data_IF_755847307474
#
_entry.id   IF_755847307474
#
_cell.length_a   1.000
_cell.length_b   1.000
_cell.length_c   1.000
_cell.angle_alpha   90.00
_cell.angle_beta   90.00
_cell.angle_gamma   90.00
#
_symmetry.space_group_name_H-M   'P 1'
#
loop_
_entity.id
_entity.type
_entity.pdbx_description
1 polymer ?
#
# COMPACT_ATOMS: atom_id res chain seq x y z
N UNK A 1 -17.74 12.54 29.64
CA UNK A 1 -18.59 11.89 28.18
C UNK A 1 -17.48 11.15 26.94
N UNK A 2 -18.05 9.68 27.18
CA UNK A 2 -17.58 8.94 26.30
C UNK A 2 -17.67 8.49 24.93
N UNK A 3 -17.30 8.98 24.23
CA UNK A 3 -17.40 8.47 22.58
C UNK A 3 -17.32 7.00 22.94
N UNK A 4 -18.64 5.46 22.84
CA UNK A 4 -18.37 4.14 22.54
C UNK A 4 -17.88 4.38 21.56
N UNK A 5 -16.37 3.97 20.73
CA UNK A 5 -16.09 3.95 19.86
C UNK A 5 -16.39 2.11 20.27
N UNK A 6 -17.69 2.48 18.66
CA UNK A 6 -18.19 1.09 17.95
C UNK A 6 -16.88 1.01 16.86
N UNK A 7 -16.83 -0.50 17.58
CA UNK A 7 -15.47 -1.12 17.02
C UNK A 7 -15.79 -1.62 15.69
N UNK A 8 -16.73 -0.36 14.69
CA UNK A 8 -16.55 -0.62 12.96
C UNK A 8 -15.16 -0.74 12.13
N UNK A 9 -14.91 -2.21 11.96
CA UNK A 9 -13.41 -2.41 11.13
C UNK A 9 -13.84 -1.29 9.90
N UNK A 10 -13.25 0.06 9.34
CA UNK A 10 -13.68 0.43 8.43
C UNK A 10 -12.87 -0.38 6.92
N UNK A 11 -14.43 -0.29 6.28
CA UNK A 11 -14.48 -0.69 5.05
C UNK A 11 -14.61 0.27 4.02
N UNK A 12 -13.20 -0.04 2.60
CA UNK A 12 -13.51 1.05 1.39
C UNK A 12 -14.60 0.07 0.92
N UNK A 13 -15.19 1.04 0.23
CA UNK A 13 -16.29 1.51 -0.77
C UNK A 13 -15.79 1.38 -2.14
N UNK A 14 -15.26 2.77 -2.12
CA UNK A 14 -14.66 2.99 -3.36
C UNK A 14 -13.50 4.03 -3.39
N UNK A 15 -12.48 3.97 -4.39
CA UNK A 15 -10.94 4.28 -4.59
C UNK A 15 -11.06 5.27 -5.15
N UNK A 16 -10.44 6.18 -5.01
CA UNK A 16 -9.98 7.36 -6.48
C UNK A 16 -8.49 8.07 -6.74
N UNK A 17 -7.77 7.46 -7.58
CA UNK A 17 -6.57 7.47 -7.74
C UNK A 17 -6.15 9.02 -8.68
N UNK A 18 -5.84 9.96 -7.84
CA UNK A 18 -5.02 11.38 -8.77
C UNK A 18 -3.38 10.60 -8.96
N UNK A 19 -2.88 11.99 -9.86
CA UNK A 19 -1.37 12.18 -9.67
C UNK A 19 -1.07 12.69 -8.27
N UNK A 20 -1.45 13.10 -7.37
CA UNK A 20 -1.08 13.26 -6.24
C UNK A 20 -1.56 12.50 -5.04
N UNK A 21 -2.68 11.46 -5.11
CA UNK A 21 -3.16 11.22 -3.91
C UNK A 21 -3.92 10.01 -4.10
N UNK A 22 -3.87 9.23 -2.98
CA UNK A 22 -5.30 8.12 -2.82
C UNK A 22 -5.85 8.23 -2.25
N UNK A 23 -7.35 8.19 -2.40
CA UNK A 23 -8.56 8.58 -1.18
C UNK A 23 -9.88 7.57 -1.71
N UNK A 24 -9.27 6.93 -0.29
CA UNK A 24 -10.67 6.18 -0.35
C UNK A 24 -11.77 6.22 0.21
N UNK A 25 -13.18 6.05 0.11
CA UNK A 25 -14.38 6.34 0.76
C UNK A 25 -14.79 5.03 1.73
N UNK A 26 -14.97 5.10 3.05
CA UNK A 26 -15.41 3.95 3.73
C UNK A 26 -16.96 3.88 3.69
N UNK A 27 -17.14 2.66 4.14
CA UNK A 27 -18.32 2.27 4.38
C UNK A 27 -19.46 2.66 5.55
N UNK A 28 -18.93 3.38 6.61
CA UNK A 28 -18.99 4.56 7.81
C UNK A 28 -18.61 6.24 7.33
N UNK A 29 -19.01 6.23 6.37
CA UNK A 29 -19.17 7.80 5.84
C UNK A 29 -17.59 8.59 5.69
N UNK A 30 -16.68 7.80 6.45
CA UNK A 30 -15.31 8.67 6.51
C UNK A 30 -14.56 8.88 4.81
N UNK A 31 -13.87 9.38 4.51
CA UNK A 31 -13.33 10.05 3.84
C UNK A 31 -11.44 9.65 4.33
N UNK A 32 -10.83 8.98 3.64
CA UNK A 32 -9.10 9.04 4.11
C UNK A 32 -8.33 9.09 2.59
N UNK A 33 -7.48 10.32 2.55
CA UNK A 33 -6.98 10.63 1.59
C UNK A 33 -5.28 11.07 2.12
N UNK A 34 -4.40 10.14 1.41
CA UNK A 34 -2.99 9.47 1.46
C UNK A 34 -2.10 10.14 0.42
N UNK A 35 -1.05 10.50 0.20
CA UNK A 35 -0.47 11.08 -1.01
C UNK A 35 0.16 9.99 -1.82
N UNK A 36 0.14 9.60 -3.49
CA UNK A 36 0.11 8.83 -3.67
C UNK A 36 2.03 8.56 -3.72
N UNK A 37 2.56 9.15 -3.49
CA UNK A 37 3.72 9.01 -2.95
C UNK A 37 4.57 8.61 -1.63
N UNK A 38 3.22 7.77 -0.54
CA UNK A 38 3.46 6.69 0.09
C UNK A 38 3.70 5.34 -0.56
N UNK A 39 3.09 5.06 -2.03
CA UNK A 39 3.87 3.89 -2.36
C UNK A 39 5.15 4.32 -3.40
N UNK A 40 5.77 3.61 -3.08
CA UNK A 40 7.06 4.22 -4.27
C UNK A 40 6.89 3.73 -5.59
N UNK A 41 6.23 2.37 -5.61
CA UNK A 41 5.69 1.57 -6.83
C UNK A 41 4.75 2.47 -7.63
N UNK A 42 3.50 3.16 -7.13
CA UNK A 42 2.28 3.94 -7.61
C UNK A 42 3.12 5.34 -7.80
N UNK A 43 4.32 5.67 -7.31
CA UNK A 43 4.65 6.93 -7.46
C UNK A 43 5.40 6.82 -9.21
N UNK A 44 5.90 5.18 -9.12
CA UNK A 44 6.67 5.43 -10.70
C UNK A 44 6.04 4.49 -11.56
N UNK A 45 4.77 4.23 -11.25
CA UNK A 45 3.86 3.62 -12.15
C UNK A 45 3.37 4.39 -13.26
N UNK A 46 2.55 4.15 -14.62
CA UNK A 46 1.92 4.79 -15.34
C UNK A 46 0.10 5.19 -14.81
N UNK A 47 -0.06 5.88 -15.31
CA UNK A 47 -1.24 6.21 -15.35
C UNK A 47 -2.56 5.34 -15.40
N UNK A 48 -2.23 4.61 -16.65
CA UNK A 48 -3.23 3.05 -16.67
C UNK A 48 -2.74 2.47 -15.83
N UNK A 49 -1.59 1.80 -14.98
CA UNK A 49 -1.23 1.04 -14.30
C UNK A 49 -2.45 1.28 -13.10
N UNK A 50 -2.18 2.47 -12.51
CA UNK A 50 -2.75 3.21 -11.60
C UNK A 50 -4.02 2.94 -10.93
N UNK A 51 -4.78 3.06 -12.68
CA UNK A 51 -6.00 3.01 -12.54
C UNK A 51 -7.08 1.60 -12.46
N UNK A 52 -5.51 0.59 -12.70
CA UNK A 52 -5.93 -1.24 -12.33
C UNK A 52 -5.70 -1.33 -11.25
N UNK A 53 -6.94 -1.13 -10.35
CA UNK A 53 -7.21 -1.91 -8.97
C UNK A 53 -8.16 -2.44 -8.81
N UNK A 54 -7.94 -3.21 -7.83
CA UNK A 54 -8.89 -4.07 -6.92
C UNK A 54 -9.44 -4.10 -5.58
N UNK A 55 -10.41 -3.76 -5.20
CA UNK A 55 -10.58 -3.89 -3.42
C UNK A 55 -10.40 -5.58 -3.05
N UNK A 56 -9.96 -5.32 -1.92
CA UNK A 56 -9.79 -6.86 -1.43
C UNK A 56 -9.98 -6.96 -0.02
N UNK A 57 -9.87 -8.36 -0.22
CA UNK A 57 -10.18 -8.59 1.60
C UNK A 57 -11.47 -8.27 2.65
N UNK A 58 -12.26 -7.96 1.57
CA UNK A 58 -13.84 -7.74 1.76
C UNK A 58 -13.62 -5.76 2.18
N UNK A 59 -13.04 -4.87 1.68
CA UNK A 59 -12.47 -3.61 1.77
C UNK A 59 -11.61 -2.92 2.72
N UNK A 60 -10.80 -3.74 3.45
CA UNK A 60 -9.79 -3.78 3.99
C UNK A 60 -8.13 -3.08 3.47
N UNK A 61 -8.66 -3.34 2.23
CA UNK A 61 -6.78 -2.75 1.23
C UNK A 61 -7.41 -2.68 0.00
N UNK A 62 -6.77 -2.37 -1.12
CA UNK A 62 -6.23 -1.79 -2.32
C UNK A 62 -5.44 -2.42 -3.13
N UNK A 63 -5.53 -3.46 -3.73
CA UNK A 63 -4.41 -4.18 -4.75
C UNK A 63 -4.10 -3.60 -5.89
N UNK A 64 -3.27 -3.50 -6.61
CA UNK A 64 -2.79 -3.36 -7.87
C UNK A 64 -2.04 -4.08 -8.14
N UNK A 65 -3.01 -4.90 -8.88
CA UNK A 65 -2.25 -6.45 -9.87
C UNK A 65 -0.81 -6.54 -10.58
N UNK A 66 -0.70 -5.15 -11.67
CA UNK A 66 -0.13 -5.03 -12.64
C UNK A 66 1.73 -4.25 -11.96
N UNK A 67 1.17 -3.72 -10.80
CA UNK A 67 2.67 -3.21 -9.88
C UNK A 67 3.07 -4.36 -8.39
N UNK A 68 2.35 -5.60 -7.92
CA UNK A 68 2.19 -6.35 -7.23
C UNK A 68 2.30 -5.56 -5.89
N UNK A 69 1.50 -4.37 -5.72
CA UNK A 69 1.46 -3.19 -4.44
C UNK A 69 0.40 -3.39 -4.07
N UNK A 70 0.09 -3.08 -2.50
CA UNK A 70 -1.14 -3.20 -1.67
C UNK A 70 -0.92 -2.25 -1.09
N UNK A 71 -2.18 -1.92 -0.41
CA UNK A 71 -2.51 -0.19 0.34
C UNK A 71 -3.68 -0.83 1.20
N UNK A 72 -3.24 -1.30 2.56
CA UNK A 72 -4.25 -1.36 3.51
C UNK A 72 -4.90 -0.02 4.16
N UNK A 73 -6.05 -0.25 4.76
CA UNK A 73 -6.89 1.04 4.96
C UNK A 73 -6.44 1.00 6.68
N UNK A 74 -5.81 0.27 6.98
CA UNK A 74 -5.09 0.52 8.53
C UNK A 74 -3.76 0.63 8.15
N UNK A 75 -3.24 0.94 7.46
CA UNK A 75 -2.17 1.57 7.15
C UNK A 75 -2.39 3.23 6.56
N UNK A 76 -3.37 3.60 6.20
CA UNK A 76 -3.95 5.22 5.72
C UNK A 76 -4.30 5.24 7.19
N UNK A 77 -5.18 4.85 7.84
CA UNK A 77 -5.58 5.12 9.25
C UNK A 77 -4.58 5.66 10.05
N UNK A 78 -3.15 4.70 9.89
CA UNK A 78 -2.08 4.15 10.91
C UNK A 78 -1.16 5.39 10.51
N UNK A 79 -1.24 6.22 9.30
CA UNK A 79 -0.08 7.28 8.61
C UNK A 79 1.29 6.50 8.14
N UNK A 80 0.82 5.11 7.76
CA UNK A 80 2.37 4.63 7.46
C UNK A 80 2.49 4.13 6.13
N UNK A 81 3.40 4.64 5.13
CA UNK A 81 3.62 4.64 4.23
C UNK A 81 4.39 3.33 3.71
N UNK A 82 4.06 2.50 2.48
CA UNK A 82 4.28 1.32 2.22
C UNK A 82 6.27 1.63 2.08
N UNK A 83 6.72 0.33 2.81
CA UNK A 83 8.18 -0.10 2.59
C UNK A 83 8.65 0.04 1.70
N UNK A 84 9.37 0.81 1.23
CA UNK A 84 10.65 0.43 0.40
C UNK A 84 11.32 -0.57 0.78
N UNK A 85 11.76 -1.31 -0.18
CA UNK A 85 13.12 -2.29 -0.06
C UNK A 85 14.11 -1.99 -0.28
N UNK A 86 14.79 -1.41 1.12
CA UNK A 86 16.45 -1.53 1.08
C UNK A 86 16.88 -2.48 0.19
N UNK A 87 17.71 -2.36 -0.53
CA UNK A 87 18.26 -3.08 -1.56
C UNK A 87 19.93 -3.32 -0.74
N UNK A 88 20.03 -2.66 -0.36
CA UNK A 88 21.58 -2.73 0.29
C UNK A 88 21.41 -3.93 1.54
N UNK A 89 20.35 -4.16 2.38
CA UNK A 89 19.56 -5.17 3.09
C UNK A 89 19.51 -6.27 2.79
N UNK A 90 18.92 -6.68 1.39
CA UNK A 90 18.47 -7.38 0.33
C UNK A 90 19.77 -8.71 0.21
N UNK A 91 21.41 -7.98 -0.22
CA UNK A 91 22.58 -8.68 -0.09
C UNK A 91 23.18 -9.47 1.04
N UNK A 92 23.30 -8.35 2.16
CA UNK A 92 23.68 -9.44 3.09
C UNK A 92 22.97 -10.28 3.39
N UNK A 93 21.47 -10.83 3.31
CA UNK A 93 21.01 -12.06 3.90
C UNK A 93 21.02 -13.06 2.95
N UNK A 94 21.98 -13.32 1.96
CA UNK A 94 22.13 -14.56 1.28
C UNK A 94 23.12 -15.33 2.03
N UNK A 95 23.06 -16.52 2.43
CA UNK A 95 23.92 -16.85 3.01
C UNK A 95 24.37 -18.09 1.63
N UNK A 96 25.72 -18.24 1.13
CA UNK A 96 26.12 -18.95 -0.08
C UNK A 96 26.76 -18.33 -1.16
N UNK A 97 27.91 -17.62 -0.93
CA UNK A 97 28.58 -16.98 -1.91
C UNK A 97 30.51 -17.79 -1.70
N UNK A 98 30.12 -19.14 -2.06
CA UNK A 98 31.45 -19.75 -1.96
C UNK A 98 31.92 -19.19 -2.99
N UNK A 99 33.01 -18.55 -3.48
CA UNK A 99 34.06 -18.00 -4.31
C UNK A 99 34.99 -19.08 -4.54
N UNK A 100 34.60 -19.66 -5.43
CA UNK A 100 35.84 -20.87 -6.04
C UNK A 100 37.31 -20.20 -6.42
N UNK A 101 37.87 -19.93 -5.65
CA UNK A 101 39.01 -19.64 -6.29
C UNK A 101 40.14 -20.63 -7.26
N UNK A 102 40.07 -20.40 -8.24
CA UNK A 102 40.86 -20.79 -9.71
C UNK A 102 42.20 -21.26 -9.44
N UNK A 103 43.24 -21.99 -9.26
CA UNK A 103 44.20 -22.60 -9.91
C UNK A 103 44.54 -23.42 -10.56
#
# INVERSE_FOLDING_TARGET
MSIAVDTIDPRVVSVVVTEDEITARLADGRTLSVPLVWSWRLSEASPEQRRKFEIIGDGIGIHWPDLDEDISIAGMLGGTPARRPNLASAWQQRPGGEAKRAT
#
